data_IF_708058516080
#
_entry.id   IF_708058516080
#
_cell.length_a   1.000
_cell.length_b   1.000
_cell.length_c   1.000
_cell.angle_alpha   90.00
_cell.angle_beta   90.00
_cell.angle_gamma   90.00
#
_symmetry.space_group_name_H-M   'P 1'
#
loop_
_entity.id
_entity.type
_entity.pdbx_description
1 polymer ?
#
# COMPACT_ATOMS: atom_id res chain seq x y z
N UNK A 1 9.98 32.85 -27.14
CA UNK A 1 10.35 32.53 -25.60
C UNK A 1 9.45 31.23 -25.31
N UNK A 2 10.14 30.43 -24.50
CA UNK A 2 9.61 29.13 -23.66
C UNK A 2 9.23 29.59 -22.38
N UNK A 3 7.92 29.49 -22.22
CA UNK A 3 7.44 29.64 -21.02
C UNK A 3 8.09 29.07 -19.59
N UNK A 4 8.79 29.61 -18.54
CA UNK A 4 9.18 29.01 -17.61
C UNK A 4 8.37 27.48 -17.18
N UNK A 5 7.04 27.54 -17.77
CA UNK A 5 6.73 25.86 -16.93
C UNK A 5 7.35 25.21 -18.40
N UNK A 6 7.44 25.09 -19.45
CA UNK A 6 7.96 24.87 -20.49
C UNK A 6 9.46 23.85 -20.25
N UNK A 7 10.47 25.09 -19.32
CA UNK A 7 11.79 24.83 -18.75
C UNK A 7 11.78 23.93 -17.59
N UNK A 8 11.01 24.26 -16.60
CA UNK A 8 10.73 23.01 -15.34
C UNK A 8 9.82 21.91 -15.71
N UNK A 9 9.27 21.36 -16.68
CA UNK A 9 9.02 20.51 -17.46
C UNK A 9 10.51 19.60 -18.03
N UNK A 10 10.74 20.40 -18.80
CA UNK A 10 12.18 19.87 -19.30
C UNK A 10 13.18 19.68 -18.19
N UNK A 11 13.24 20.25 -17.25
CA UNK A 11 14.34 19.94 -15.96
C UNK A 11 13.89 18.66 -15.18
N UNK A 12 12.79 18.78 -15.10
CA UNK A 12 12.05 17.40 -14.45
C UNK A 12 12.32 16.31 -15.49
N UNK A 13 12.15 15.90 -16.81
CA UNK A 13 12.30 15.32 -17.39
C UNK A 13 13.17 14.58 -17.51
N UNK A 14 14.18 15.87 -17.81
CA UNK A 14 15.67 15.46 -17.42
C UNK A 14 16.12 14.63 -16.43
N UNK A 15 15.85 14.93 -15.47
CA UNK A 15 15.94 14.61 -13.88
C UNK A 15 15.57 12.92 -13.82
N UNK A 16 14.27 12.84 -13.91
CA UNK A 16 13.61 11.33 -14.32
C UNK A 16 14.28 10.29 -14.96
N UNK A 17 14.79 10.95 -15.82
CA UNK A 17 15.31 10.15 -17.10
C UNK A 17 17.17 9.69 -16.53
N UNK A 18 17.85 11.00 -15.96
CA UNK A 18 19.00 10.85 -15.42
C UNK A 18 19.15 9.46 -14.32
N UNK A 19 17.79 9.89 -13.23
CA UNK A 19 17.56 8.82 -12.55
C UNK A 19 17.55 7.26 -12.93
N UNK A 20 16.62 7.42 -13.79
CA UNK A 20 16.39 6.04 -14.43
C UNK A 20 17.68 5.44 -14.87
N UNK A 21 18.76 6.34 -15.65
CA UNK A 21 19.93 5.66 -16.24
C UNK A 21 20.81 5.67 -15.06
N UNK A 22 20.51 6.10 -14.03
CA UNK A 22 21.53 5.81 -13.09
C UNK A 22 21.08 4.64 -12.56
N UNK A 23 19.84 4.01 -12.14
CA UNK A 23 19.91 3.10 -11.37
C UNK A 23 19.89 1.88 -12.69
N UNK A 24 19.48 2.05 -13.89
CA UNK A 24 20.07 0.85 -14.85
C UNK A 24 21.74 0.84 -14.49
N UNK A 25 22.50 1.78 -14.13
CA UNK A 25 23.99 1.61 -14.43
C UNK A 25 25.00 0.59 -13.25
N UNK A 26 24.08 0.79 -11.73
CA UNK A 26 24.73 0.59 -10.67
C UNK A 26 25.29 -1.01 -10.93
N UNK A 27 26.50 -0.80 -10.95
CA UNK A 27 26.94 -2.33 -11.00
C UNK A 27 27.06 -3.54 -9.49
N UNK A 28 26.65 -4.53 -9.79
CA UNK A 28 26.27 -5.14 -8.20
C UNK A 28 27.59 -5.04 -7.00
N UNK A 29 28.35 -4.20 -6.94
CA UNK A 29 29.51 -4.04 -5.96
C UNK A 29 29.24 -2.32 -5.36
N UNK A 30 28.17 -1.99 -4.68
CA UNK A 30 28.55 -0.57 -3.92
C UNK A 30 29.25 -0.79 -3.45
N UNK A 31 29.95 0.36 -3.28
CA UNK A 31 31.10 0.55 -1.76
C UNK A 31 29.82 0.94 -0.74
N UNK A 32 30.73 0.68 0.43
CA UNK A 32 29.80 0.59 1.85
C UNK A 32 29.27 2.09 2.35
N UNK A 33 29.39 3.62 1.31
CA UNK A 33 29.00 4.31 1.78
C UNK A 33 27.57 5.34 1.39
N UNK A 34 27.23 4.21 0.31
CA UNK A 34 26.34 4.76 -0.93
C UNK A 34 25.12 4.36 0.44
N UNK A 35 24.36 4.89 1.21
CA UNK A 35 23.20 4.18 1.69
C UNK A 35 22.29 4.38 1.08
N UNK A 36 21.20 3.09 1.33
CA UNK A 36 19.71 3.55 0.38
C UNK A 36 19.17 4.69 0.71
N UNK A 37 18.97 5.28 1.82
CA UNK A 37 18.73 6.22 2.63
C UNK A 37 19.21 7.54 1.44
N UNK A 38 20.57 7.94 1.03
CA UNK A 38 20.93 8.99 0.02
C UNK A 38 20.01 8.93 -1.31
N UNK A 39 19.74 7.73 -1.66
CA UNK A 39 19.27 7.37 -2.95
C UNK A 39 17.80 7.84 -2.94
N UNK A 40 16.70 7.19 -1.70
CA UNK A 40 15.26 7.77 -1.61
C UNK A 40 15.28 9.03 -1.81
N UNK A 41 16.30 9.89 -0.76
CA UNK A 41 16.18 11.28 -0.26
C UNK A 41 16.25 12.10 -1.17
N UNK A 42 17.19 11.61 -2.48
CA UNK A 42 17.41 12.44 -3.43
C UNK A 42 16.26 12.54 -4.17
N UNK A 43 15.36 11.01 -4.53
CA UNK A 43 14.19 10.53 -5.30
C UNK A 43 12.94 11.32 -4.45
N UNK A 44 12.92 11.40 -3.46
CA UNK A 44 11.69 12.59 -2.25
C UNK A 44 12.21 13.72 -2.34
N UNK A 45 13.27 14.41 -2.76
CA UNK A 45 13.67 15.76 -2.97
C UNK A 45 12.86 16.40 -4.28
N UNK A 46 13.01 15.39 -5.38
CA UNK A 46 12.10 15.62 -6.43
C UNK A 46 10.67 15.60 -7.04
N UNK A 47 10.43 14.73 -6.07
CA UNK A 47 8.94 14.49 -5.76
C UNK A 47 7.96 14.98 -4.83
N UNK A 48 8.50 16.15 -4.20
CA UNK A 48 8.41 16.82 -3.29
C UNK A 48 7.09 18.00 -4.01
N UNK A 49 7.70 18.24 -4.86
CA UNK A 49 7.03 19.38 -5.71
C UNK A 49 5.65 18.91 -6.05
N UNK A 50 5.79 17.71 -6.60
CA UNK A 50 4.53 16.85 -7.29
C UNK A 50 3.37 16.28 -6.13
N UNK A 51 3.97 16.34 -5.05
CA UNK A 51 3.04 15.73 -3.75
C UNK A 51 2.17 17.06 -3.17
N UNK A 52 3.09 18.34 -3.02
CA UNK A 52 2.34 19.52 -3.04
C UNK A 52 1.23 19.74 -4.04
N UNK A 53 1.75 19.38 -5.10
CA UNK A 53 0.87 20.25 -6.71
C UNK A 53 -0.38 19.93 -6.70
N UNK A 54 -0.60 18.55 -6.14
CA UNK A 54 -2.30 17.87 -6.43
C UNK A 54 -1.98 16.80 -7.24
N UNK A 55 -3.01 15.94 -7.83
CA UNK A 55 -2.86 14.59 -8.70
C UNK A 55 -3.82 15.22 -10.26
N UNK A 56 -3.82 16.92 -9.58
CA UNK A 56 -4.13 17.29 -11.45
C UNK A 56 -2.59 17.04 -12.46
N UNK A 57 -1.47 17.65 -12.03
CA UNK A 57 -0.48 17.92 -12.58
C UNK A 57 -0.20 16.52 -12.32
N UNK A 58 -0.16 15.50 -12.18
CA UNK A 58 0.21 13.95 -11.99
C UNK A 58 -0.11 13.28 -13.48
N UNK A 59 -1.76 13.79 -13.73
CA UNK A 59 -2.58 13.27 -14.64
C UNK A 59 -2.03 14.15 -16.05
N UNK A 60 -1.98 15.21 -15.84
CA UNK A 60 -1.40 15.99 -17.12
C UNK A 60 0.19 15.90 -17.41
N UNK A 61 1.38 15.62 -16.29
CA UNK A 61 2.72 14.94 -16.97
C UNK A 61 2.17 13.32 -17.53
N UNK A 62 1.67 12.59 -17.19
CA UNK A 62 0.94 11.33 -17.54
C UNK A 62 0.43 11.38 -19.29
N UNK A 63 -0.40 12.50 -19.26
CA UNK A 63 -0.92 12.48 -20.58
C UNK A 63 0.21 13.19 -21.46
N UNK A 64 0.98 14.00 -21.35
CA UNK A 64 2.28 14.66 -22.07
C UNK A 64 3.15 13.51 -22.38
N UNK A 65 3.30 12.45 -21.24
CA UNK A 65 4.36 11.79 -21.21
C UNK A 65 3.80 10.23 -22.19
N UNK A 66 2.49 10.13 -22.14
CA UNK A 66 1.31 8.76 -22.97
C UNK A 66 1.63 8.13 -22.25
N UNK A 67 1.77 8.24 -20.88
CA UNK A 67 1.57 6.84 -19.89
C UNK A 67 0.09 7.12 -18.78
N UNK A 68 -0.82 7.30 -19.65
CA UNK A 68 -2.01 7.60 -19.01
C UNK A 68 -2.90 5.86 -18.74
N UNK A 69 -3.64 5.44 -18.40
CA UNK A 69 -3.97 4.40 -18.25
C UNK A 69 -4.93 3.78 -19.81
N UNK A 70 -5.47 4.99 -20.10
CA UNK A 70 -6.26 4.74 -21.46
C UNK A 70 -4.63 5.02 -22.56
N UNK A 71 -3.92 5.69 -22.59
CA UNK A 71 -2.65 5.91 -23.50
C UNK A 71 -2.03 4.18 -23.61
N UNK A 72 -1.94 4.04 -22.34
CA UNK A 72 -0.89 2.65 -21.88
C UNK A 72 -1.64 1.30 -22.15
N UNK A 73 -3.15 1.49 -22.05
CA UNK A 73 -4.26 0.48 -22.68
C UNK A 73 -4.02 0.05 -24.46
N UNK A 74 -3.55 1.08 -25.09
CA UNK A 74 -3.64 1.29 -26.58
C UNK A 74 -2.51 0.43 -26.97
N UNK A 75 -1.39 1.50 -26.06
CA UNK A 75 -0.08 0.83 -26.81
C UNK A 75 0.51 -0.35 -26.27
N UNK A 76 -0.01 -0.95 -24.83
CA UNK A 76 1.04 -1.79 -23.75
C UNK A 76 0.24 -3.35 -24.83
N UNK A 77 1.33 -3.70 -25.30
CA UNK A 77 1.51 -5.30 -25.76
C UNK A 77 1.96 -6.34 -24.36
N UNK A 78 2.18 -5.60 -23.51
CA UNK A 78 2.81 -6.48 -22.26
C UNK A 78 2.24 -7.78 -21.97
N UNK A 79 2.20 -9.31 -22.20
CA UNK A 79 1.87 -10.22 -21.79
C UNK A 79 1.78 -10.00 -20.07
N UNK A 80 1.00 -9.32 -19.38
CA UNK A 80 0.98 -9.40 -17.84
C UNK A 80 1.42 -10.64 -16.87
N UNK A 81 0.17 -11.80 -17.69
CA UNK A 81 1.03 -13.24 -17.03
C UNK A 81 2.48 -13.26 -17.19
N UNK A 82 3.10 -12.97 -17.83
CA UNK A 82 4.51 -12.69 -17.71
C UNK A 82 5.32 -12.16 -16.89
N UNK A 83 4.37 -10.95 -16.09
CA UNK A 83 5.32 -9.41 -15.58
C UNK A 83 4.91 -10.09 -13.69
N UNK A 84 3.69 -10.63 -13.87
CA UNK A 84 2.86 -10.15 -12.91
C UNK A 84 2.85 -11.97 -12.30
N UNK A 85 3.15 -12.16 -10.82
CA UNK A 85 2.76 -13.35 -10.40
C UNK A 85 2.54 -13.34 -8.88
N UNK A 86 1.79 -14.27 -8.46
CA UNK A 86 1.51 -14.55 -6.88
C UNK A 86 2.40 -15.82 -6.25
N UNK A 87 3.22 -15.71 -5.16
CA UNK A 87 3.47 -16.24 -4.58
C UNK A 87 3.20 -16.74 -3.05
N UNK A 88 3.27 -17.96 -3.11
CA UNK A 88 2.53 -18.84 -1.81
C UNK A 88 3.76 -18.58 -0.84
N UNK A 89 3.47 -17.86 -0.03
CA UNK A 89 4.54 -17.91 1.61
C UNK A 89 4.94 -19.15 1.88
N UNK A 90 5.68 -19.31 2.58
CA UNK A 90 6.23 -20.52 3.54
C UNK A 90 7.18 -19.75 4.16
N UNK A 91 7.53 -21.00 5.47
CA UNK A 91 8.53 -20.96 6.37
C UNK A 91 9.64 -21.19 5.36
N UNK A 92 9.63 -21.83 4.06
CA UNK A 92 10.75 -22.56 3.69
C UNK A 92 11.55 -21.60 2.29
N UNK A 93 10.32 -20.19 1.98
CA UNK A 93 10.24 -19.35 1.13
C UNK A 93 9.72 -19.45 0.32
N UNK A 94 9.17 -18.80 -0.81
CA UNK A 94 8.48 -18.30 -1.74
C UNK A 94 8.09 -19.61 -2.73
N UNK A 95 6.74 -19.91 -3.27
CA UNK A 95 6.32 -21.01 -4.23
C UNK A 95 5.52 -19.82 -5.54
N UNK A 96 6.78 -19.39 -6.24
CA UNK A 96 6.07 -18.78 -7.52
C UNK A 96 4.84 -19.46 -7.54
N UNK A 97 3.74 -18.62 -8.44
CA UNK A 97 2.80 -18.77 -9.75
C UNK A 97 2.13 -17.78 -10.40
N UNK A 98 2.30 -18.51 -11.60
CA UNK A 98 1.36 -17.44 -12.48
C UNK A 98 -0.35 -16.85 -11.88
N UNK A 99 -0.88 -16.18 -12.35
CA UNK A 99 -2.06 -15.88 -12.15
C UNK A 99 -3.22 -16.94 -13.17
N UNK A 100 -2.19 -17.32 -14.21
CA UNK A 100 -3.44 -17.99 -14.96
C UNK A 100 -3.83 -19.52 -13.99
N UNK A 101 -2.77 -20.00 -13.23
CA UNK A 101 -2.80 -21.22 -12.15
C UNK A 101 -3.96 -21.18 -11.47
N UNK A 102 -5.55 -20.66 -11.69
CA UNK A 102 -6.66 -20.63 -10.74
C UNK A 102 -6.80 -21.80 -10.10
N UNK A 103 -7.17 -22.99 -10.96
CA UNK A 103 -7.51 -24.11 -10.41
C UNK A 103 -6.17 -24.94 -9.65
N UNK A 104 -5.26 -24.58 -9.36
CA UNK A 104 -4.06 -24.63 -8.31
C UNK A 104 -4.53 -24.01 -7.70
N UNK A 105 -4.56 -22.43 -7.42
CA UNK A 105 -4.93 -21.62 -6.30
C UNK A 105 -5.59 -22.03 -5.49
N UNK A 106 -7.15 -22.53 -6.02
CA UNK A 106 -8.50 -22.95 -5.22
C UNK A 106 -7.84 -24.56 -4.70
N UNK A 107 -6.88 -25.14 -5.24
CA UNK A 107 -6.52 -26.18 -4.24
C UNK A 107 -6.02 -25.99 -3.31
N UNK A 108 -5.08 -24.86 -3.22
CA UNK A 108 -3.95 -24.32 -2.32
C UNK A 108 -4.99 -23.75 -1.16
N UNK A 109 -5.87 -22.47 -1.88
CA UNK A 109 -6.55 -21.90 -0.94
C UNK A 109 -7.83 -22.42 0.37
N UNK A 110 -8.51 -23.67 -0.61
CA UNK A 110 -9.62 -24.26 0.17
C UNK A 110 -9.43 -24.73 1.05
N UNK A 111 -8.47 -24.90 1.95
CA UNK A 111 -8.05 -25.28 3.52
C UNK A 111 -7.97 -24.32 4.31
N UNK A 112 -7.43 -23.58 3.60
CA UNK A 112 -7.54 -22.13 4.70
C UNK A 112 -8.74 -21.66 5.43
N UNK A 113 -8.64 -20.94 6.13
CA UNK A 113 -10.03 -20.49 7.23
C UNK A 113 -9.81 -18.72 6.15
N UNK A 114 -8.33 -18.36 6.39
CA UNK A 114 -8.12 -17.04 5.96
C UNK A 114 -7.20 -17.01 4.95
N UNK A 115 -7.32 -16.84 3.58
CA UNK A 115 -6.36 -16.23 2.55
C UNK A 115 -6.15 -14.61 2.69
N UNK A 116 -4.93 -14.72 2.91
CA UNK A 116 -3.97 -13.14 3.21
C UNK A 116 -3.09 -13.21 1.96
N UNK A 117 -3.53 -12.07 1.46
CA UNK A 117 -2.58 -11.88 0.24
C UNK A 117 -1.99 -10.24 0.49
N UNK A 118 -0.72 -10.57 0.59
CA UNK A 118 0.34 -8.93 0.70
C UNK A 118 0.41 -8.40 -0.30
N UNK A 119 0.44 -7.15 -0.84
CA UNK A 119 0.67 -5.85 -1.28
C UNK A 119 1.74 -5.39 -1.34
N UNK A 120 2.92 -5.33 -1.88
CA UNK A 120 4.00 -4.58 -2.23
C UNK A 120 3.60 -3.12 -2.60
N UNK A 121 4.80 -2.20 -2.21
CA UNK A 121 4.65 -0.79 -2.79
C UNK A 121 5.76 -0.39 -3.74
N UNK A 122 5.99 0.85 -4.29
CA UNK A 122 6.82 1.13 -5.24
C UNK A 122 8.31 0.33 -4.29
N UNK A 123 9.66 0.11 -5.81
CA UNK A 123 10.52 -0.23 -5.51
C UNK A 123 10.40 -1.62 -4.64
N UNK A 124 9.42 -2.54 -4.10
CA UNK A 124 9.55 -3.39 -3.52
C UNK A 124 9.30 -4.93 -4.40
N UNK A 125 8.88 -5.52 -3.76
CA UNK A 125 8.75 -7.39 -3.96
C UNK A 125 7.80 -8.30 -3.23
N UNK A 126 7.56 -9.50 -3.50
CA UNK A 126 7.26 -9.98 -2.95
C UNK A 126 7.77 -11.17 -1.84
N UNK A 127 9.37 -10.58 -2.06
CA UNK A 127 10.67 -10.78 -0.56
C UNK A 127 10.71 -9.77 -0.41
N UNK A 128 10.28 -8.51 -0.67
CA UNK A 128 10.62 -7.32 0.24
C UNK A 128 10.57 -6.71 1.49
N UNK A 129 10.17 -6.00 2.19
CA UNK A 129 10.66 -5.39 3.38
C UNK A 129 9.78 -5.72 4.14
N UNK A 130 8.07 -5.12 3.65
CA UNK A 130 7.02 -5.76 4.15
C UNK A 130 6.58 -7.01 4.63
N UNK A 131 6.99 -7.58 3.14
CA UNK A 131 6.40 -8.96 3.54
C UNK A 131 7.03 -10.06 4.57
N UNK A 132 8.78 -9.29 4.18
CA UNK A 132 9.99 -10.43 5.07
C UNK A 132 9.14 -9.92 6.87
N UNK A 133 8.40 -8.76 6.87
CA UNK A 133 8.32 -8.30 8.43
C UNK A 133 6.69 -9.09 8.78
N UNK A 134 5.94 -9.02 8.15
CA UNK A 134 4.27 -9.35 8.11
C UNK A 134 3.96 -11.01 8.10
N UNK A 135 5.07 -11.38 6.95
CA UNK A 135 4.50 -12.98 6.80
C UNK A 135 5.12 -14.09 7.85
N UNK A 136 6.52 -13.82 8.58
CA UNK A 136 6.58 -14.52 9.87
C UNK A 136 5.26 -14.62 11.02
N UNK A 137 4.68 -13.40 11.03
CA UNK A 137 4.02 -13.41 12.15
C UNK A 137 2.36 -13.91 12.00
N UNK A 138 2.26 -13.89 10.41
CA UNK A 138 0.83 -14.48 10.12
C UNK A 138 1.29 -15.91 9.49
N UNK A 139 2.39 -16.33 9.43
CA UNK A 139 2.34 -17.60 9.55
C UNK A 139 2.51 -18.54 10.58
N UNK A 140 2.35 -17.92 11.66
CA UNK A 140 2.35 -18.50 13.20
C UNK A 140 0.83 -18.72 13.37
N UNK A 141 0.39 -18.41 12.63
CA UNK A 141 -1.26 -18.22 12.72
C UNK A 141 -1.58 -19.54 11.75
N UNK A 142 -1.82 -20.67 12.14
CA UNK A 142 -2.24 -21.82 11.12
C UNK A 142 -3.57 -22.00 10.48
N UNK A 143 -4.59 -20.83 10.38
CA UNK A 143 -5.40 -20.30 10.15
C UNK A 143 -5.42 -19.66 8.71
N UNK A 144 -3.98 -19.00 8.37
CA UNK A 144 -3.62 -18.23 7.76
C UNK A 144 -3.29 -19.13 6.64
N UNK A 145 -3.00 -18.77 5.45
CA UNK A 145 -2.82 -18.93 3.82
C UNK A 145 -2.16 -17.90 3.33
N UNK A 146 -0.80 -17.70 3.24
CA UNK A 146 -0.19 -16.41 2.65
C UNK A 146 0.43 -16.30 1.70
N UNK A 147 -0.04 -15.31 0.92
CA UNK A 147 0.66 -15.11 -0.52
C UNK A 147 0.75 -13.56 -0.98
N UNK A 148 1.66 -13.71 -1.68
CA UNK A 148 2.42 -12.48 -1.75
C UNK A 148 2.38 -11.92 -3.35
N UNK A 149 1.55 -10.80 -3.82
CA UNK A 149 1.67 -10.20 -5.57
C UNK A 149 3.03 -9.98 -5.51
N UNK A 150 3.81 -10.59 -6.80
CA UNK A 150 4.99 -9.95 -7.47
C UNK A 150 4.93 -9.05 -8.46
N UNK A 151 5.37 -7.69 -8.20
CA UNK A 151 4.97 -6.82 -8.91
C UNK A 151 6.30 -6.07 -9.46
N UNK A 152 7.05 -6.69 -8.80
CA UNK A 152 9.39 -5.87 -8.87
C UNK A 152 9.18 -5.60 -10.51
N UNK A 153 8.55 -6.24 -11.52
CA UNK A 153 9.16 -6.18 -12.76
C UNK A 153 8.06 -5.03 -13.36
N UNK A 154 7.27 -4.23 -12.73
CA UNK A 154 5.90 -3.17 -12.96
C UNK A 154 6.12 -1.72 -12.56
N UNK A 155 7.03 -2.24 -11.23
CA UNK A 155 6.73 -1.03 -10.16
C UNK A 155 7.94 -0.62 -9.90
N UNK A 156 8.83 -0.86 -10.45
CA UNK A 156 10.20 -0.73 -9.47
C UNK A 156 10.85 0.45 -10.08
N UNK A 157 10.83 1.31 -11.62
CA UNK A 157 11.73 1.84 -12.28
C UNK A 157 11.47 3.45 -12.41
N UNK A 158 9.78 3.40 -12.31
CA UNK A 158 9.63 5.06 -12.56
C UNK A 158 8.17 4.87 -11.80
N UNK A 159 8.31 6.20 -11.39
CA UNK A 159 6.83 6.10 -10.12
C UNK A 159 5.49 6.61 -10.72
N UNK A 160 5.66 7.61 -11.91
CA UNK A 160 4.59 7.42 -12.86
C UNK A 160 3.73 6.75 -13.58
N UNK A 161 4.87 5.81 -14.18
CA UNK A 161 4.12 4.87 -14.95
C UNK A 161 3.82 3.64 -13.66
N UNK A 162 4.70 3.41 -13.00
CA UNK A 162 4.12 2.38 -11.26
C UNK A 162 2.49 2.91 -11.03
N UNK A 163 2.99 4.13 -10.42
CA UNK A 163 1.38 4.28 -10.18
C UNK A 163 -0.12 4.39 -11.52
N UNK A 164 0.19 4.42 -12.61
CA UNK A 164 -0.90 3.72 -13.71
C UNK A 164 -0.53 2.32 -13.89
N UNK A 165 0.42 1.83 -13.95
CA UNK A 165 0.55 0.35 -13.61
C UNK A 165 0.18 -0.41 -12.65
N UNK A 166 0.06 0.65 -11.47
CA UNK A 166 -0.70 -0.11 -10.33
C UNK A 166 -2.46 -0.35 -10.41
N UNK A 167 -3.20 0.26 -11.25
CA UNK A 167 -4.26 -0.05 -12.10
C UNK A 167 -4.24 -1.20 -12.75
N UNK A 168 -3.69 -1.57 -13.54
CA UNK A 168 -3.51 -2.80 -14.24
C UNK A 168 -2.81 -4.22 -13.65
N UNK A 169 -2.24 -3.89 -12.42
CA UNK A 169 -2.28 -4.81 -11.43
C UNK A 169 -3.14 -5.46 -10.49
N UNK A 170 -3.89 -4.52 -10.42
CA UNK A 170 -5.10 -4.34 -9.39
C UNK A 170 -6.26 -5.21 -10.36
N UNK A 171 -6.44 -4.92 -11.49
CA UNK A 171 -7.45 -5.48 -12.61
C UNK A 171 -7.19 -6.58 -13.00
N UNK A 172 -5.84 -6.66 -13.03
CA UNK A 172 -5.87 -8.41 -12.92
C UNK A 172 -5.48 -9.36 -12.24
N UNK A 173 -5.13 -8.78 -10.63
CA UNK A 173 -5.68 -9.50 -9.13
C UNK A 173 -7.23 -10.09 -8.96
N UNK A 174 -8.07 -8.85 -9.32
CA UNK A 174 -8.95 -8.81 -9.26
C UNK A 174 -9.98 -9.70 -10.53
N UNK A 175 -8.99 -9.76 -11.45
CA UNK A 175 -10.06 -10.55 -12.87
C UNK A 175 -9.60 -12.24 -12.00
N UNK A 176 -8.23 -12.24 -11.44
CA UNK A 176 -7.55 -13.74 -10.85
C UNK A 176 -8.84 -13.98 -9.86
N UNK A 177 -8.71 -13.24 -9.05
CA UNK A 177 -9.44 -13.90 -7.33
C UNK A 177 -11.12 -13.64 -8.53
N UNK A 178 -11.41 -13.05 -9.00
CA UNK A 178 -13.21 -13.18 -9.74
C UNK A 178 -12.52 -14.72 -10.14
N UNK A 179 -12.47 -15.53 -10.89
CA UNK A 179 -11.86 -16.53 -11.56
C UNK A 179 -11.97 -17.91 -10.34
N UNK A 180 -11.28 -16.89 -9.08
CA UNK A 180 -10.59 -18.06 -8.18
C UNK A 180 -12.05 -18.30 -7.38
N UNK A 181 -12.94 -17.14 -7.38
CA UNK A 181 -14.48 -17.18 -6.71
C UNK A 181 -15.56 -18.09 -7.26
N UNK A 182 -15.41 -17.74 -8.83
CA UNK A 182 -16.51 -18.64 -9.86
C UNK A 182 -16.07 -19.82 -9.30
N UNK A 183 -14.71 -20.56 -9.23
CA UNK A 183 -14.31 -21.74 -8.98
C UNK A 183 -15.01 -22.65 -7.71
N UNK A 184 -15.56 -21.62 -6.69
CA UNK A 184 -16.37 -21.91 -5.72
C UNK A 184 -15.36 -21.94 -4.49
N UNK A 185 -14.55 -20.89 -4.70
CA UNK A 185 -13.98 -19.94 -3.46
C UNK A 185 -14.86 -18.82 -2.16
N UNK A 186 -15.32 -19.11 -1.21
CA UNK A 186 -15.22 -18.17 -0.76
C UNK A 186 -14.79 -16.54 -0.45
N UNK A 187 -15.08 -16.05 -1.01
CA UNK A 187 -14.79 -14.35 -0.79
C UNK A 187 -14.54 -13.81 0.36
N UNK A 188 -15.29 -14.13 1.28
CA UNK A 188 -15.59 -13.72 3.00
C UNK A 188 -13.84 -14.18 3.63
N UNK A 189 -13.49 -15.24 2.85
CA UNK A 189 -11.72 -15.63 3.48
C UNK A 189 -11.04 -15.03 2.75
N UNK A 190 -11.05 -14.16 1.68
CA UNK A 190 -9.96 -13.37 1.51
C UNK A 190 -9.60 -11.94 1.42
N UNK A 191 -8.80 -11.75 2.40
CA UNK A 191 -8.18 -10.48 3.24
C UNK A 191 -6.69 -10.38 2.45
N UNK A 192 -6.83 -8.76 1.87
CA UNK A 192 -5.84 -8.00 1.38
C UNK A 192 -4.95 -6.89 2.42
N UNK A 193 -3.58 -7.28 2.07
CA UNK A 193 -3.07 -5.99 3.08
C UNK A 193 -2.03 -5.08 1.88
N UNK A 194 -1.96 -4.34 1.94
CA UNK A 194 -1.27 -3.48 0.68
C UNK A 194 -0.57 -2.59 1.56
N UNK A 195 0.45 -2.38 0.72
CA UNK A 195 1.35 -1.17 1.86
C UNK A 195 1.54 0.07 0.14
N UNK A 196 1.48 1.28 0.40
CA UNK A 196 1.71 2.52 -0.78
C UNK A 196 1.06 2.25 -1.58
N UNK A 197 1.59 2.17 -3.12
CA UNK A 197 1.19 1.58 -3.86
C UNK A 197 -0.31 0.47 -3.97
N UNK A 198 0.64 -0.40 -3.17
CA UNK A 198 -0.46 -2.05 -2.65
C UNK A 198 -1.35 -1.68 -2.33
N UNK A 199 -1.52 -0.05 -1.79
CA UNK A 199 -3.00 -0.36 -1.10
C UNK A 199 -4.09 0.07 -2.24
N UNK A 200 -3.66 1.04 -3.05
CA UNK A 200 -4.45 1.12 -4.42
C UNK A 200 -4.77 -0.16 -5.21
N UNK A 201 -3.83 -0.75 -5.37
CA UNK A 201 -3.96 -2.13 -6.25
C UNK A 201 -5.24 -2.96 -5.31
N UNK A 202 -4.73 -3.36 -3.76
CA UNK A 202 -5.78 -3.90 -3.41
C UNK A 202 -7.31 -3.21 -3.58
N UNK A 203 -7.20 -2.07 -3.24
CA UNK A 203 -8.70 -1.57 -3.98
C UNK A 203 -9.30 -1.92 -5.12
N UNK A 204 -8.55 -1.08 -6.23
CA UNK A 204 -8.65 -1.91 -7.09
C UNK A 204 -9.04 -2.90 -7.76
N UNK A 205 -8.22 -4.46 -6.81
CA UNK A 205 -8.38 -5.64 -7.09
C UNK A 205 -9.92 -5.89 -6.64
N UNK A 206 -10.33 -5.25 -5.25
CA UNK A 206 -11.72 -5.46 -4.56
C UNK A 206 -12.77 -4.74 -5.65
N UNK A 207 -12.51 -3.73 -6.42
CA UNK A 207 -13.94 -2.99 -7.27
C UNK A 207 -13.97 -4.19 -8.18
N UNK A 208 -12.79 -4.94 -8.74
CA UNK A 208 -13.04 -5.73 -10.13
C UNK A 208 -13.68 -7.09 -9.55
N UNK A 209 -13.46 -7.85 -8.28
CA UNK A 209 -14.13 -8.89 -7.90
C UNK A 209 -15.48 -8.32 -7.66
N UNK A 210 -15.96 -7.08 -7.18
CA UNK A 210 -17.71 -6.95 -6.94
C UNK A 210 -18.16 -6.45 -8.65
N UNK A 211 -17.46 -6.11 -9.51
CA UNK A 211 -18.02 -5.67 -10.70
C UNK A 211 -18.09 -7.37 -11.68
N UNK A 212 -17.28 -8.05 -11.21
CA UNK A 212 -17.15 -9.22 -12.02
C UNK A 212 -18.68 -10.51 -11.43
N UNK A 213 -18.38 -10.42 -10.37
CA UNK A 213 -18.86 -11.80 -9.19
C UNK A 213 -20.27 -11.01 -8.46
N UNK A 214 -20.12 -9.96 -8.17
CA UNK A 214 -21.59 -9.39 -7.72
C UNK A 214 -20.96 -9.31 -5.59
N UNK A 215 -19.51 -9.93 -5.47
CA UNK A 215 -19.64 -9.93 -4.34
C UNK A 215 -18.73 -9.11 -3.82
N UNK A 216 -18.10 -9.20 -2.13
CA UNK A 216 -16.87 -8.18 -1.87
C UNK A 216 -15.93 -9.25 -1.36
N UNK A 217 -15.11 -8.93 -1.22
CA UNK A 217 -13.85 -9.82 0.04
C UNK A 217 -13.84 -9.17 0.96
N UNK A 218 -13.57 -9.63 2.28
CA UNK A 218 -13.85 -9.29 3.88
C UNK A 218 -13.43 -8.25 4.25
N UNK A 219 -11.90 -8.02 4.00
CA UNK A 219 -11.59 -6.87 4.17
C UNK A 219 -9.83 -6.55 3.27
N UNK A 220 -9.79 -5.40 3.30
CA UNK A 220 -8.73 -4.78 3.06
C UNK A 220 -7.90 -3.95 4.43
N UNK A 221 -6.89 -4.36 4.45
CA UNK A 221 -6.14 -3.48 5.46
C UNK A 221 -4.85 -2.81 4.49
N UNK A 222 -4.88 -1.07 4.61
CA UNK A 222 -4.33 -0.24 3.69
C UNK A 222 -3.47 0.44 5.03
N UNK A 223 -1.57 -0.04 4.22
CA UNK A 223 -1.05 0.73 5.32
C UNK A 223 0.33 1.88 4.68
N UNK A 224 -0.33 2.77 4.84
CA UNK A 224 0.04 4.17 4.57
C UNK A 224 -0.24 4.05 2.70
N UNK A 225 -1.63 4.48 2.58
CA UNK A 225 -1.58 4.39 0.64
C UNK A 225 -1.19 6.00 0.28
N UNK A 226 -0.65 4.84 -1.11
CA UNK A 226 0.27 6.57 -1.73
C UNK A 226 -0.88 7.40 -1.78
N UNK A 227 0.23 8.70 -1.31
CA UNK A 227 -0.20 10.27 -1.74
C UNK A 227 -0.10 10.85 -3.64
N UNK A 228 0.78 10.54 -3.75
CA UNK A 228 1.28 10.81 -5.10
C UNK A 228 0.67 10.10 -5.85
N UNK A 229 -0.10 11.42 -6.70
CA UNK A 229 -0.90 10.96 -7.99
C UNK A 229 -2.31 10.33 -7.62
N UNK A 230 -2.57 9.96 -6.76
CA UNK A 230 -4.14 9.15 -5.92
C UNK A 230 -4.25 10.64 -5.17
N UNK A 231 -4.40 11.30 -4.57
CA UNK A 231 -4.94 12.70 -3.37
C UNK A 231 -6.13 13.30 -3.99
N UNK A 232 -6.33 13.16 -5.05
CA UNK A 232 -7.31 14.38 -5.38
C UNK A 232 -8.52 13.13 -6.58
N UNK A 233 -7.96 12.41 -6.95
CA UNK A 233 -9.03 11.67 -8.06
C UNK A 233 -9.92 11.05 -7.17
N UNK A 234 -10.91 10.40 -8.17
CA UNK A 234 -12.34 9.69 -7.64
C UNK A 234 -11.90 8.76 -7.36
N UNK A 235 -13.17 7.86 -6.48
CA UNK A 235 -12.51 6.44 -5.89
C UNK A 235 -12.48 5.20 -6.74
N UNK A 236 -12.69 5.76 -8.29
CA UNK A 236 -12.76 4.44 -9.04
C UNK A 236 -10.85 4.54 -9.69
N UNK A 237 -10.26 5.26 -9.16
CA UNK A 237 -8.83 5.30 -9.62
C UNK A 237 -8.10 4.95 -8.58
N UNK A 238 -8.57 4.99 -7.17
CA UNK A 238 -7.81 4.28 -6.25
C UNK A 238 -8.38 3.67 -4.81
N UNK A 239 -7.79 3.73 -3.91
CA UNK A 239 -8.48 2.64 -2.83
C UNK A 239 -9.98 3.27 -1.96
N UNK A 240 -11.27 2.77 -1.65
CA UNK A 240 -11.95 3.44 -1.17
C UNK A 240 -13.17 2.16 -0.55
N UNK A 241 -13.70 2.38 0.74
CA UNK A 241 -13.82 1.68 1.66
C UNK A 241 -14.91 0.89 1.22
N UNK A 242 -15.59 1.41 -0.20
CA UNK A 242 -16.72 0.16 -1.06
C UNK A 242 -15.75 -1.08 -1.78
N UNK A 243 -14.46 -0.91 -1.21
CA UNK A 243 -13.67 -2.29 -1.95
C UNK A 243 -13.78 -3.16 -1.50
N UNK A 244 -14.29 -3.47 0.01
CA UNK A 244 -14.50 -4.91 0.62
C UNK A 244 -15.70 -4.71 1.94
N UNK A 245 -16.06 -5.51 2.38
CA UNK A 245 -16.80 -5.57 3.79
C UNK A 245 -15.97 -4.82 4.54
N UNK A 246 -14.91 -4.63 4.77
CA UNK A 246 -14.20 -3.69 5.44
C UNK A 246 -12.73 -3.71 5.11
N UNK A 247 -12.84 -1.96 5.24
CA UNK A 247 -11.09 -1.05 4.82
C UNK A 247 -11.01 -0.62 6.07
N UNK A 248 -9.91 -1.01 6.37
CA UNK A 248 -8.78 0.03 7.57
C UNK A 248 -7.69 0.20 6.99
N UNK A 249 -7.52 1.73 7.41
CA UNK A 249 -6.50 2.16 7.02
C UNK A 249 -5.34 2.79 8.33
N UNK A 250 -3.40 2.38 7.75
CA UNK A 250 -2.83 3.07 8.95
C UNK A 250 -2.23 4.28 8.50
N UNK A 251 -2.34 5.54 8.66
CA UNK A 251 -1.62 6.67 7.96
C UNK A 251 -0.43 6.78 8.84
N UNK A 252 0.55 6.84 8.19
CA UNK A 252 2.00 7.36 9.34
C UNK A 252 3.05 8.01 8.29
N UNK A 253 2.46 8.57 7.26
CA UNK A 253 3.07 9.56 6.86
C UNK A 253 2.18 10.18 5.79
N UNK A 254 0.92 11.04 6.36
CA UNK A 254 -0.32 11.43 5.36
C UNK A 254 0.29 12.58 4.80
N UNK A 255 0.09 13.16 3.41
CA UNK A 255 0.16 14.31 3.04
C UNK A 255 2.13 14.94 2.47
N UNK A 256 2.56 13.68 2.61
CA UNK A 256 4.00 13.53 2.15
C UNK A 256 3.88 12.48 0.89
N UNK A 257 4.19 10.71 1.13
CA UNK A 257 3.99 9.73 0.66
C UNK A 257 2.93 8.98 0.81
N UNK A 258 2.11 9.44 2.03
CA UNK A 258 0.80 8.89 2.08
C UNK A 258 -0.27 9.85 2.19
N UNK A 259 -1.38 9.43 1.31
CA UNK A 259 -2.90 9.77 1.59
C UNK A 259 -3.06 10.61 3.23
N UNK A 260 -3.48 12.26 2.90
CA UNK A 260 -3.62 12.65 4.27
C UNK A 260 -5.61 12.12 4.35
N UNK A 261 -6.67 12.08 3.30
CA UNK A 261 -7.98 12.02 3.48
C UNK A 261 -8.14 10.64 4.30
N UNK A 262 -8.93 10.53 5.26
CA UNK A 262 -9.67 9.23 5.32
C UNK A 262 -10.47 8.27 4.05
N UNK A 263 -9.91 7.51 4.27
CA UNK A 263 -10.55 6.59 2.91
C UNK A 263 -11.24 5.17 3.05
N UNK A 264 -10.92 5.09 4.12
CA UNK A 264 -11.18 3.47 4.81
C UNK A 264 -12.55 3.91 5.52
N UNK A 265 -13.13 2.48 5.95
CA UNK A 265 -14.30 2.47 7.47
C UNK A 265 -13.75 3.13 8.49
N UNK A 266 -12.07 2.58 9.17
CA UNK A 266 -11.56 3.24 9.99
C UNK A 266 -10.32 3.35 9.35
N UNK A 267 -9.78 5.09 9.38
CA UNK A 267 -9.03 5.36 9.52
C UNK A 267 -7.71 5.70 10.98
N UNK A 268 -6.39 5.09 11.01
CA UNK A 268 -5.84 5.76 11.98
C UNK A 268 -4.91 5.83 11.91
N UNK A 269 -4.64 7.40 12.94
CA UNK A 269 -3.43 8.24 12.41
C UNK A 269 -2.49 8.07 13.76
N UNK A 270 -1.32 6.70 13.66
CA UNK A 270 -0.24 6.81 15.03
C UNK A 270 0.18 7.78 14.88
N UNK A 271 0.24 8.63 15.95
CA UNK A 271 1.17 10.24 16.68
C UNK A 271 0.56 11.42 15.43
N UNK A 272 -0.60 11.41 15.16
CA UNK A 272 -1.04 12.39 14.05
C UNK A 272 -0.65 11.80 12.47
N UNK A 273 0.15 10.75 12.44
CA UNK A 273 -0.28 10.30 10.98
C UNK A 273 0.67 10.74 9.83
N UNK A 274 1.89 11.42 10.21
CA UNK A 274 2.44 12.65 9.60
C UNK A 274 4.13 12.34 9.77
N UNK A 275 4.77 12.26 10.95
CA UNK A 275 6.02 12.12 11.39
C UNK A 275 6.05 11.14 12.24
N UNK A 276 6.72 10.26 12.42
CA UNK A 276 6.95 8.92 13.11
C UNK A 276 7.74 9.24 14.14
N UNK A 277 7.86 8.77 15.46
CA UNK A 277 8.62 9.02 16.60
C UNK A 277 9.88 8.50 16.28
N UNK A 278 11.26 8.76 15.85
CA UNK A 278 12.72 7.73 15.64
C UNK A 278 12.95 7.69 14.24
N UNK A 279 11.86 8.60 13.70
CA UNK A 279 11.95 8.39 11.96
C UNK A 279 12.90 9.85 11.31
N UNK A 280 13.49 10.10 10.92
CA UNK A 280 14.42 11.00 9.94
C UNK A 280 14.15 11.55 8.48
N UNK A 281 13.26 10.64 8.01
CA UNK A 281 13.20 10.46 6.75
C UNK A 281 11.77 9.96 6.43
N UNK A 282 11.41 10.49 5.22
CA UNK A 282 9.67 10.18 5.14
C UNK A 282 9.60 8.74 4.47
N UNK A 283 10.79 8.03 4.30
CA UNK A 283 10.18 6.71 4.14
C UNK A 283 10.53 5.68 5.18
N UNK A 284 11.12 6.40 6.09
CA UNK A 284 11.00 5.69 7.76
C UNK A 284 9.54 5.99 7.99
N UNK A 285 9.01 7.32 7.79
CA UNK A 285 7.48 7.64 8.17
C UNK A 285 6.50 6.79 7.82
N UNK A 286 7.35 6.76 6.14
CA UNK A 286 6.00 5.46 5.28
C UNK A 286 6.26 4.42 6.25
N UNK A 287 7.07 4.02 6.11
CA UNK A 287 7.31 2.61 6.62
C UNK A 287 6.71 1.73 8.12
N UNK A 288 6.48 2.85 8.68
CA UNK A 288 6.65 2.96 9.88
C UNK A 288 4.58 2.14 10.05
N UNK A 289 3.95 2.15 9.17
CA UNK A 289 2.73 1.52 8.91
C UNK A 289 2.73 0.30 8.91
N UNK A 290 3.62 -0.69 8.36
CA UNK A 290 3.96 -2.25 7.92
C UNK A 290 4.64 -2.71 9.33
N UNK A 291 5.52 -1.63 10.10
CA UNK A 291 6.13 -2.49 11.40
C UNK A 291 5.28 -2.42 12.33
N UNK A 292 4.09 -1.03 12.47
CA UNK A 292 3.19 -1.25 13.55
C UNK A 292 1.84 -2.12 13.37
N UNK A 293 1.81 -2.55 12.04
CA UNK A 293 1.11 -3.43 11.41
C UNK A 293 1.73 -4.94 11.66
N UNK A 294 2.80 -5.34 11.61
CA UNK A 294 3.42 -6.45 11.59
C UNK A 294 3.15 -6.60 13.44
N UNK A 295 3.96 -5.54 14.29
CA UNK A 295 3.69 -5.46 16.02
C UNK A 295 2.25 -6.01 16.20
N UNK A 296 1.17 -5.20 15.21
CA UNK A 296 -0.40 -5.55 16.00
C UNK A 296 -0.69 -7.39 15.42
N UNK A 297 -0.14 -7.87 14.80
CA UNK A 297 -0.27 -9.85 14.46
C UNK A 297 0.80 -10.24 15.95
N UNK A 298 1.33 -10.04 16.08
CA UNK A 298 2.52 -10.25 17.48
C UNK A 298 1.69 -10.20 18.97
N UNK A 299 1.60 -9.23 18.94
CA UNK A 299 1.03 -8.29 20.33
C UNK A 299 -0.53 -7.99 19.83
N UNK A 300 -1.80 -8.47 19.95
CA UNK A 300 -2.95 -7.76 19.75
C UNK A 300 -3.05 -7.03 20.44
N UNK A 301 -4.02 -5.89 20.57
CA UNK A 301 -4.67 -5.41 21.80
C UNK A 301 -3.45 -4.45 22.04
N UNK A 302 -2.07 -3.97 21.69
CA UNK A 302 -1.17 -3.06 22.08
C UNK A 302 -1.30 -1.51 21.51
N UNK A 303 -2.25 -1.50 20.51
CA UNK A 303 -2.88 -0.35 19.64
C UNK A 303 -4.20 0.07 19.99
N UNK A 304 -4.63 0.40 21.23
CA UNK A 304 -6.05 0.66 21.52
C UNK A 304 -5.58 2.48 20.84
N UNK A 305 -6.67 2.68 20.13
CA UNK A 305 -6.79 3.92 19.37
C UNK A 305 -8.05 4.54 19.77
N UNK A 306 -8.21 6.03 20.08
CA UNK A 306 -9.30 6.41 20.09
C UNK A 306 -9.72 7.50 19.16
N UNK A 307 -11.08 7.27 18.75
CA UNK A 307 -11.95 7.74 18.08
C UNK A 307 -11.83 9.56 18.38
N UNK A 308 -11.70 10.33 17.35
CA UNK A 308 -11.60 11.70 17.64
C UNK A 308 -11.33 12.39 16.19
N UNK A 309 -11.88 14.00 16.39
CA UNK A 309 -11.96 14.62 15.00
C UNK A 309 -10.90 15.05 14.23
N UNK A 310 -10.08 15.23 15.26
CA UNK A 310 -9.07 15.91 15.10
C UNK A 310 -7.22 14.95 15.77
N UNK A 311 -6.17 15.26 15.49
CA UNK A 311 -5.00 14.82 16.49
C UNK A 311 -4.75 16.41 17.59
N UNK A 312 -5.79 17.05 17.18
CA UNK A 312 -5.20 18.86 18.41
C UNK A 312 -6.14 18.53 19.69
N UNK A 313 -7.39 18.20 19.16
CA UNK A 313 -8.41 17.36 20.02
C UNK A 313 -8.22 16.33 20.86
N UNK A 314 -7.63 15.43 19.91
CA UNK A 314 -6.95 14.26 20.74
C UNK A 314 -5.43 14.74 21.58
N UNK A 315 -4.96 15.68 21.55
CA UNK A 315 -3.59 15.94 22.08
C UNK A 315 -4.26 16.52 23.62
N UNK A 316 -5.33 17.11 23.72
CA UNK A 316 -6.09 18.39 24.47
C UNK A 316 -6.99 17.45 25.22
N UNK A 317 -6.93 15.88 25.36
CA UNK A 317 -7.40 15.11 25.98
C UNK A 317 -9.28 15.40 26.23
N UNK A 318 -9.53 15.98 24.79
CA UNK A 318 -10.92 15.93 24.53
C UNK A 318 -11.83 15.06 24.03
N UNK A 319 -10.96 13.95 23.66
CA UNK A 319 -11.96 12.75 23.05
C UNK A 319 -11.57 11.32 24.44
N UNK A 320 -11.12 11.75 25.59
CA UNK A 320 -10.84 10.66 26.07
C UNK A 320 -12.37 10.18 26.94
N UNK A 321 -13.17 10.51 26.29
CA UNK A 321 -14.40 9.69 26.78
C UNK A 321 -15.17 8.90 25.25
N UNK A 322 -14.51 8.93 24.22
CA UNK A 322 -15.28 8.87 22.66
C UNK A 322 -14.22 6.97 22.81
N UNK A 323 -15.10 5.94 21.93
CA UNK A 323 -14.89 4.93 21.59
C UNK A 323 -13.34 4.83 21.51
N UNK A 324 -12.98 3.63 21.80
CA UNK A 324 -11.38 3.02 21.78
C UNK A 324 -11.54 1.96 20.74
N UNK A 325 -11.11 2.35 19.83
CA UNK A 325 -10.84 0.48 18.54
C UNK A 325 -9.61 0.15 18.39
N UNK A 326 -8.55 -0.86 18.09
CA UNK A 326 -7.60 -1.49 18.03
C UNK A 326 -7.23 -1.79 16.69
N UNK A 327 -6.19 -0.57 16.63
CA UNK A 327 -5.80 -0.14 15.18
C UNK A 327 -4.56 -2.16 14.98
N UNK A 328 -4.78 -2.22 13.57
CA UNK A 328 -3.75 -3.14 13.10
C UNK A 328 -4.84 -4.90 13.04
N UNK A 329 -4.22 -5.66 12.98
CA UNK A 329 -4.96 -6.80 13.19
C UNK A 329 -6.18 -7.21 13.46
N UNK A 330 -6.12 -6.75 14.74
CA UNK A 330 -7.64 -6.85 15.73
C UNK A 330 -8.52 -5.56 15.32
N UNK A 331 -8.39 -5.04 13.99
CA UNK A 331 -9.14 -4.12 13.96
C UNK A 331 -10.65 -4.48 13.45
N UNK A 332 -11.42 -4.44 13.65
CA UNK A 332 -13.05 -4.67 13.42
C UNK A 332 -14.14 -3.50 12.53
N UNK A 333 -15.27 -3.89 12.16
CA UNK A 333 -16.04 -3.08 11.00
C UNK A 333 -16.75 -1.94 11.97
N UNK A 334 -16.48 -2.62 13.72
CA UNK A 334 -17.83 -1.86 14.71
C UNK A 334 -17.03 -0.53 14.60
N UNK A 335 -18.33 0.95 14.96
CA UNK A 335 -17.62 2.05 14.61
C UNK A 335 -17.11 3.08 13.61
N UNK A 336 -17.16 2.78 12.67
CA UNK A 336 -16.29 3.59 11.79
C UNK A 336 -16.18 5.23 12.18
N UNK A 337 -14.63 5.59 11.65
CA UNK A 337 -14.12 7.05 12.09
C UNK A 337 -12.81 7.20 11.84
N UNK A 338 -12.69 8.01 12.00
CA UNK A 338 -11.13 8.67 12.25
C UNK A 338 -10.75 8.45 14.05
N UNK A 339 -9.38 7.50 14.01
CA UNK A 339 -8.95 7.10 15.33
C UNK A 339 -7.65 7.71 15.58
N UNK A 340 -6.67 8.23 16.65
CA UNK A 340 -5.39 8.76 16.58
C UNK A 340 -5.26 8.11 17.84
N UNK A 341 -3.85 7.60 18.27
CA UNK A 341 -2.92 6.70 19.18
C UNK A 341 -1.65 7.52 18.96
N UNK A 342 -0.80 7.30 20.38
CA UNK A 342 0.50 7.50 20.15
C UNK A 342 1.31 6.58 20.06
N UNK A 343 2.77 6.11 19.72
CA UNK A 343 3.33 4.99 19.88
C UNK A 343 4.72 5.62 20.38
N UNK A 344 5.38 4.59 20.69
CA UNK A 344 6.69 4.66 21.09
C UNK A 344 8.25 4.54 19.82
N UNK A 345 8.96 5.40 19.82
CA UNK A 345 10.03 5.71 18.78
C UNK A 345 11.08 4.48 18.80
N UNK A 346 10.86 3.66 19.32
CA UNK A 346 11.47 2.05 18.92
C UNK A 346 10.43 0.90 19.09
N UNK A 347 10.74 -0.66 18.87
CA UNK A 347 10.35 -1.84 18.83
C UNK A 347 10.47 -1.86 20.16
N UNK A 348 9.52 -2.45 21.47
CA UNK A 348 7.88 -2.76 20.97
C UNK A 348 7.14 -1.05 20.63
N UNK A 349 6.57 -0.88 19.62
CA UNK A 349 5.99 0.22 19.62
C UNK A 349 4.71 0.99 20.40
N UNK A 350 4.40 -0.40 20.65
CA UNK A 350 3.13 -0.22 20.97
C UNK A 350 3.05 0.15 22.72
N UNK A 351 1.91 1.12 23.22
CA UNK A 351 1.75 1.88 24.29
C UNK A 351 0.61 1.23 25.30
N UNK A 352 -0.14 0.16 25.07
CA UNK A 352 -1.22 -0.16 25.47
C UNK A 352 -2.35 1.15 25.62
N UNK A 353 -3.15 0.75 27.12
CA UNK A 353 -3.79 2.25 27.36
C UNK A 353 -3.37 3.61 27.23
N UNK A 354 -1.70 3.41 28.02
CA UNK A 354 -1.35 4.71 27.60
C UNK A 354 -1.11 4.94 26.17
N UNK A 355 -1.00 4.61 25.38
CA UNK A 355 -1.35 5.25 24.00
C UNK A 355 -2.26 5.57 23.34
N UNK A 356 -3.62 5.60 23.92
CA UNK A 356 -5.09 5.85 23.43
C UNK A 356 -5.58 7.33 24.32
N UNK A 357 -4.48 8.39 24.67
CA UNK A 357 -5.23 9.12 25.61
C UNK A 357 -5.72 9.25 26.28
#
# INVERSE_FOLDING_TARGET
MISLQHLELIYITKCLLLVSLYAASIPHTVPAKFTLSNFFDSTLSMIHPLVSAGSDRCESLKSFLGITYEQMQVKNKTNWYDVLNIDLVTKNGNIKYNLTATRRMNRLMARAQTIVILIHGFMESSDGWMVNALAPELLKKSVYKVFALDGRKIINLEYFSSSTNARFMGEMLGSFLSDVIKNGEDPSKIYIIGHSLGSHIAGIAGKKVYEVTGKRISRITALDPAGPCFSNITDSGRLARTDAEYVDVIHSNAGILGLKAPVGHKDFYPNGGVIQPGCYLSICDHSRAWELFAESIASPKHFPARKCENWTMFGEGRCSKNEISYMGLESDSSSPGVYFLTTKNSAPFGMGSAGSG
#
